data_IF_173019904351
#
_entry.id   IF_173019904351
#
_cell.length_a   1.000
_cell.length_b   1.000
_cell.length_c   1.000
_cell.angle_alpha   90.00
_cell.angle_beta   90.00
_cell.angle_gamma   90.00
#
_symmetry.space_group_name_H-M   'P 1'
#
loop_
_entity.id
_entity.type
_entity.pdbx_description
1 polymer ?
#
# COMPACT_ATOMS: atom_id res chain seq x y z
N UNK A 1 -3.71 -4.21 12.95
CA UNK A 1 -4.74 -3.66 11.65
C UNK A 1 -3.66 -2.42 11.18
N UNK A 2 -3.29 -2.21 9.55
CA UNK A 2 -2.49 -1.17 9.33
C UNK A 2 -2.84 0.01 8.56
N UNK A 3 -2.76 0.93 8.35
CA UNK A 3 -3.16 2.07 7.64
C UNK A 3 -4.04 1.70 6.57
N UNK A 4 -3.11 0.90 5.79
CA UNK A 4 -4.04 0.26 4.41
C UNK A 4 -5.16 -0.23 4.70
N UNK A 5 -5.27 -1.08 5.61
CA UNK A 5 -6.41 -2.20 5.73
C UNK A 5 -7.55 -1.41 6.17
N UNK A 6 -7.20 -0.20 7.14
CA UNK A 6 -8.45 0.89 7.78
C UNK A 6 -8.83 1.65 6.29
N UNK A 7 -7.63 1.90 5.34
CA UNK A 7 -8.08 2.82 4.16
C UNK A 7 -9.06 1.97 3.08
N UNK A 8 -8.69 0.91 3.40
CA UNK A 8 -9.42 0.03 2.32
C UNK A 8 -11.27 -0.69 2.80
N UNK A 9 -11.11 -0.68 3.92
CA UNK A 9 -12.25 -1.10 4.88
C UNK A 9 -12.98 -0.03 4.53
N UNK A 10 -12.65 1.49 4.75
CA UNK A 10 -13.45 2.41 4.58
C UNK A 10 -13.90 2.43 3.09
N UNK A 11 -13.08 2.38 2.11
CA UNK A 11 -13.26 2.67 1.18
C UNK A 11 -14.58 1.73 0.37
N UNK A 12 -14.29 0.68 0.57
CA UNK A 12 -15.73 -0.44 0.57
C UNK A 12 -16.53 0.34 1.28
N UNK A 13 -16.67 0.42 2.32
CA UNK A 13 -17.86 1.01 2.84
C UNK A 13 -18.58 1.79 2.72
N UNK A 14 -17.89 2.89 1.74
CA UNK A 14 -18.44 4.21 1.92
C UNK A 14 -18.60 4.92 0.24
N UNK A 15 -17.46 3.78 -0.32
CA UNK A 15 -17.02 4.36 -1.57
C UNK A 15 -16.82 2.96 -2.84
N UNK A 16 -17.39 1.89 -2.52
CA UNK A 16 -17.09 0.35 -3.49
C UNK A 16 -16.99 0.54 -4.38
N UNK A 17 -17.77 1.44 -5.14
CA UNK A 17 -18.02 1.39 -7.02
C UNK A 17 -16.17 2.36 -7.08
N UNK A 18 -15.72 2.91 -6.19
CA UNK A 18 -14.31 3.73 -6.72
C UNK A 18 -13.25 3.18 -6.43
N UNK A 19 -12.86 1.43 -5.97
CA UNK A 19 -12.09 1.34 -4.83
C UNK A 19 -11.13 0.18 -6.52
N UNK A 20 -11.59 -0.35 -7.60
CA UNK A 20 -11.29 -0.65 -8.47
C UNK A 20 -10.67 0.35 -9.68
N UNK A 21 -9.46 0.02 -9.81
CA UNK A 21 -8.28 0.52 -10.39
C UNK A 21 -8.04 1.73 -10.26
N UNK A 22 -8.39 2.05 -8.76
CA UNK A 22 -7.78 3.10 -7.46
C UNK A 22 -6.26 2.99 -7.24
N UNK A 23 -5.74 3.87 -6.80
CA UNK A 23 -4.15 3.66 -6.10
C UNK A 23 -3.92 4.29 -4.51
N UNK A 24 -3.40 3.65 -4.00
CA UNK A 24 -3.15 3.80 -2.82
C UNK A 24 -2.13 4.63 -2.42
N UNK A 25 -2.06 5.25 -1.61
CA UNK A 25 -0.73 6.95 -1.09
C UNK A 25 -0.32 6.27 0.07
N UNK A 26 0.53 5.88 -0.18
CA UNK A 26 1.68 5.85 2.01
C UNK A 26 2.29 6.21 1.69
N UNK A 27 1.96 6.39 3.03
CA UNK A 27 3.40 7.77 3.76
C UNK A 27 3.94 6.94 4.98
N UNK A 28 5.18 6.59 5.20
CA UNK A 28 5.14 6.09 6.81
C UNK A 28 5.83 7.72 7.63
N UNK A 29 5.72 7.49 9.00
CA UNK A 29 5.68 8.02 10.25
C UNK A 29 7.15 7.71 10.61
N UNK A 30 8.20 8.45 11.47
CA UNK A 30 8.74 8.22 12.63
C UNK A 30 8.45 8.53 13.49
N UNK A 31 9.32 8.40 14.68
CA UNK A 31 8.73 8.44 16.43
C UNK A 31 8.09 9.52 16.73
N UNK A 32 8.56 10.76 15.49
CA UNK A 32 8.01 12.18 16.23
C UNK A 32 6.65 12.87 15.06
N UNK A 33 6.04 12.12 14.64
CA UNK A 33 5.01 12.14 13.45
C UNK A 33 5.88 12.71 12.17
N UNK A 34 7.00 12.68 11.81
CA UNK A 34 7.29 12.95 10.49
C UNK A 34 7.34 12.24 9.51
N UNK A 35 7.46 12.85 8.05
CA UNK A 35 7.46 11.82 6.82
C UNK A 35 8.83 11.60 6.73
N UNK A 36 8.65 10.04 6.91
CA UNK A 36 10.20 8.83 6.69
C UNK A 36 10.30 8.49 5.08
N UNK A 37 11.10 7.64 4.93
CA UNK A 37 11.18 7.14 3.45
C UNK A 37 10.60 5.60 3.91
N UNK A 38 9.65 5.24 3.25
CA UNK A 38 9.07 3.44 3.08
C UNK A 38 10.49 2.19 2.52
N UNK A 39 10.21 1.35 3.41
CA UNK A 39 10.92 0.20 3.18
C UNK A 39 10.47 -0.32 2.06
N UNK A 40 11.10 -1.82 1.68
CA UNK A 40 10.72 -2.21 0.65
C UNK A 40 9.08 -3.53 0.96
N UNK A 41 8.17 -3.36 -0.13
CA UNK A 41 7.16 -3.86 -0.02
C UNK A 41 7.61 -5.57 1.02
N UNK A 42 6.40 -4.96 1.98
CA UNK A 42 6.86 -6.88 2.99
C UNK A 42 5.51 -7.04 3.66
N UNK A 43 4.21 -6.42 3.66
CA UNK A 43 2.80 -6.58 4.09
C UNK A 43 1.87 -7.86 3.38
N UNK A 44 2.45 -9.03 3.54
CA UNK A 44 1.73 -9.81 2.39
C UNK A 44 0.16 -9.71 2.56
N UNK A 45 -0.19 -9.67 3.95
CA UNK A 45 -1.67 -9.71 3.92
C UNK A 45 -2.30 -8.02 3.62
N UNK A 46 -1.54 -6.79 3.61
CA UNK A 46 -2.33 -5.64 3.07
C UNK A 46 -1.94 -5.96 1.71
N UNK A 47 -0.96 -6.02 0.66
CA UNK A 47 -0.60 -6.44 -0.48
C UNK A 47 -1.64 -7.27 -1.05
N UNK A 48 -2.30 -8.23 -0.67
CA UNK A 48 -3.16 -9.39 -1.06
C UNK A 48 -4.62 -8.63 -0.89
N UNK A 49 -5.07 -8.32 0.30
CA UNK A 49 -6.00 -7.26 0.14
C UNK A 49 -5.94 -6.28 -0.67
N UNK A 50 -5.15 -5.41 -0.82
CA UNK A 50 -5.20 -4.17 -2.13
C UNK A 50 -5.54 -4.89 -3.22
N UNK A 51 -4.37 -6.27 -3.78
CA UNK A 51 -4.78 -7.02 -4.59
C UNK A 51 -6.56 -7.10 -5.09
N UNK A 52 -6.77 -7.95 -4.04
CA UNK A 52 -8.09 -8.71 -4.27
C UNK A 52 -9.35 -7.71 -4.60
N UNK A 53 -9.21 -6.23 -3.63
CA UNK A 53 -10.00 -5.36 -3.61
C UNK A 53 -10.14 -4.53 -5.25
N UNK A 54 -8.87 -4.68 -6.20
CA UNK A 54 -8.96 -4.13 -7.12
C UNK A 54 -7.84 -2.63 -7.36
N UNK A 55 -7.18 -2.73 -5.96
CA UNK A 55 -6.65 -1.36 -6.23
C UNK A 55 -5.36 -1.24 -7.19
N UNK A 56 -5.47 -0.93 -8.23
CA UNK A 56 -4.35 -0.89 -9.04
C UNK A 56 -3.28 -0.70 -9.03
N UNK A 57 -3.06 0.28 -8.05
CA UNK A 57 -1.10 0.81 -7.98
C UNK A 57 -0.94 0.96 -6.39
N UNK A 58 0.37 1.21 -5.99
CA UNK A 58 0.78 1.69 -4.66
C UNK A 58 2.05 2.47 -4.67
N UNK A 59 1.53 3.39 -4.36
CA UNK A 59 2.57 4.94 -4.62
C UNK A 59 3.28 5.27 -2.71
N UNK A 60 4.60 4.82 -3.21
CA UNK A 60 5.69 4.93 -2.08
C UNK A 60 6.69 5.74 -2.17
N UNK A 61 6.55 6.66 -1.31
CA UNK A 61 8.24 7.58 -1.35
C UNK A 61 9.42 6.85 -0.67
N UNK A 62 10.50 6.67 -1.80
CA UNK A 62 11.82 6.12 -0.91
C UNK A 62 12.78 7.07 -1.15
N UNK A 63 14.01 6.62 -0.90
CA UNK A 63 15.06 7.17 -0.70
C UNK A 63 15.86 7.65 -2.04
N UNK A 64 14.98 7.06 -3.25
CA UNK A 64 15.55 7.37 -4.61
C UNK A 64 14.49 8.42 -5.26
N UNK A 65 13.69 8.01 -4.67
CA UNK A 65 12.24 9.33 -5.02
C UNK A 65 10.75 8.35 -4.88
N UNK A 66 9.99 8.82 -5.18
CA UNK A 66 8.67 8.63 -5.79
C UNK A 66 8.71 7.61 -6.38
N UNK A 67 7.89 6.40 -5.94
CA UNK A 67 8.00 4.88 -6.56
C UNK A 67 6.70 4.23 -7.16
N UNK A 68 6.22 4.08 -8.57
CA UNK A 68 4.84 3.35 -8.12
C UNK A 68 4.89 2.12 -8.55
N UNK A 69 4.23 1.12 -7.76
CA UNK A 69 3.99 0.00 -7.87
C UNK A 69 2.88 -0.93 -8.41
N UNK A 70 2.71 -1.70 -9.71
CA UNK A 70 1.74 -2.31 -9.85
C UNK A 70 1.22 -2.93 -8.49
N UNK A 71 -0.04 -3.16 -8.23
CA UNK A 71 -0.21 -4.07 -6.97
C UNK A 71 0.02 -5.54 -7.26
N UNK A 72 0.17 -5.97 -8.45
CA UNK A 72 0.42 -7.33 -8.23
C UNK A 72 2.01 -7.63 -8.24
N UNK A 73 2.81 -6.30 -9.01
CA UNK A 73 4.33 -6.71 -8.72
C UNK A 73 4.11 -6.25 -7.45
N UNK A 74 3.58 -5.36 -5.93
CA UNK A 74 3.50 -5.24 -4.71
C UNK A 74 3.29 -6.17 -4.11
N UNK A 75 2.83 -6.98 -4.37
CA UNK A 75 1.74 -8.28 -3.50
C UNK A 75 3.29 -9.30 -3.66
N UNK A 76 3.77 -9.70 -5.15
CA UNK A 76 4.51 -10.00 -5.07
C UNK A 76 5.94 -10.45 -4.50
N UNK A 77 6.80 -8.98 -4.47
CA UNK A 77 7.72 -8.26 -3.90
C UNK A 77 7.41 -8.36 -2.27
N UNK A 78 6.04 -8.68 -1.78
CA UNK A 78 5.60 -8.66 0.02
C UNK A 78 6.29 -9.75 0.10
N UNK A 79 5.75 -11.13 -0.97
CA UNK A 79 6.70 -12.33 -0.52
C UNK A 79 8.06 -12.63 -0.42
N UNK A 80 8.74 -11.99 -1.72
CA UNK A 80 10.00 -11.89 -1.23
C UNK A 80 10.71 -11.01 -0.16
N UNK A 81 10.51 -10.65 0.63
CA UNK A 81 10.97 -9.96 1.78
C UNK A 81 11.61 -10.78 3.17
N UNK A 82 13.02 -11.04 3.14
CA UNK A 82 13.37 -11.43 4.04
C UNK A 82 14.04 -10.33 4.76
N UNK A 83 13.64 -10.85 6.39
CA UNK A 83 14.57 -9.56 7.41
C UNK A 83 16.13 -10.24 7.16
#
# INVERSE_FOLDING_TARGET
MHAEQRSILDALRNHPDKINGSRLYFIRLDEDDHPSFAGKPYCTICSKMALDVGIAEFVLSHREGICVYNTEEYNDLSYQYSE
#
